data_IF_002761101694
#
_entry.id   IF_002761101694
#
_cell.length_a   1.000
_cell.length_b   1.000
_cell.length_c   1.000
_cell.angle_alpha   90.00
_cell.angle_beta   90.00
_cell.angle_gamma   90.00
#
_symmetry.space_group_name_H-M   'P 1'
#
loop_
_entity.id
_entity.type
_entity.pdbx_description
1 polymer ?
2 non-polymer ?
3 water ?
#
# COMPACT_ATOMS: atom_id res chain seq x y z
C UNK A 1 0.46 -8.96 19.64
N UNK A 2 0.35 -7.66 19.91
CA UNK A 2 -0.98 -7.07 20.05
C UNK A 2 -1.65 -6.68 18.75
N UNK A 3 -2.97 -6.53 18.77
CA UNK A 3 -3.75 -6.31 17.53
C UNK A 3 -3.44 -4.93 16.93
N UNK A 4 -3.21 -3.92 17.74
CA UNK A 4 -2.94 -2.56 17.19
C UNK A 4 -1.57 -2.59 16.51
N UNK A 5 -0.57 -3.13 17.19
CA UNK A 5 0.77 -3.22 16.58
C UNK A 5 0.70 -3.99 15.27
N UNK A 6 -0.07 -5.08 15.24
CA UNK A 6 -0.20 -5.91 14.02
C UNK A 6 -0.83 -5.08 12.90
N UNK A 7 -1.86 -4.30 13.21
CA UNK A 7 -2.53 -3.48 12.19
C UNK A 7 -1.57 -2.40 11.68
N UNK A 8 -0.77 -1.78 12.55
CA UNK A 8 0.21 -0.76 12.12
C UNK A 8 1.25 -1.43 11.21
N UNK A 9 1.65 -2.66 11.50
CA UNK A 9 2.60 -3.39 10.61
C UNK A 9 1.97 -3.63 9.23
N UNK A 10 0.66 -3.88 9.17
CA UNK A 10 -0.05 -4.03 7.88
C UNK A 10 -0.03 -2.70 7.12
N UNK A 11 -0.16 -1.58 7.82
CA UNK A 11 -0.04 -0.24 7.18
C UNK A 11 1.38 -0.09 6.63
N UNK A 12 2.41 -0.45 7.38
CA UNK A 12 3.78 -0.35 6.85
C UNK A 12 3.93 -1.21 5.59
N UNK A 13 3.41 -2.44 5.60
CA UNK A 13 3.52 -3.31 4.40
C UNK A 13 2.81 -2.67 3.20
N UNK A 14 1.67 -2.02 3.41
CA UNK A 14 0.94 -1.36 2.31
C UNK A 14 1.76 -0.19 1.79
N UNK A 15 2.42 0.56 2.67
CA UNK A 15 3.27 1.69 2.22
C UNK A 15 4.44 1.12 1.41
N UNK A 16 5.01 0.00 1.77
CA UNK A 16 6.07 -0.66 0.95
C UNK A 16 5.52 -1.01 -0.44
N UNK A 17 4.27 -1.45 -0.52
CA UNK A 17 3.64 -1.75 -1.84
C UNK A 17 3.58 -0.45 -2.67
N UNK A 18 3.23 0.66 -2.04
CA UNK A 18 3.22 1.97 -2.75
C UNK A 18 4.64 2.27 -3.24
N UNK A 19 5.66 2.08 -2.42
CA UNK A 19 7.05 2.33 -2.87
C UNK A 19 7.37 1.45 -4.08
N UNK A 20 7.00 0.17 -4.06
CA UNK A 20 7.31 -0.74 -5.18
C UNK A 20 6.62 -0.26 -6.45
N UNK A 21 5.38 0.19 -6.35
CA UNK A 21 4.63 0.72 -7.51
C UNK A 21 5.35 1.96 -8.06
N UNK A 22 5.83 2.83 -7.21
CA UNK A 22 6.54 4.05 -7.66
C UNK A 22 7.88 3.68 -8.29
N UNK A 23 8.57 2.64 -7.80
CA UNK A 23 9.83 2.17 -8.43
C UNK A 23 9.53 1.70 -9.85
N UNK A 24 8.39 1.05 -10.04
CA UNK A 24 8.04 0.57 -11.38
C UNK A 24 7.80 1.76 -12.30
N UNK A 25 7.17 2.83 -11.79
CA UNK A 25 6.95 4.08 -12.56
C UNK A 25 8.29 4.69 -12.97
N UNK A 26 9.30 4.67 -12.09
CA UNK A 26 10.64 5.19 -12.43
C UNK A 26 11.22 4.36 -13.57
N UNK A 27 11.07 3.03 -13.54
CA UNK A 27 11.56 2.16 -14.65
C UNK A 27 10.83 2.52 -15.96
N UNK A 28 9.53 2.81 -15.89
CA UNK A 28 8.72 3.13 -17.09
C UNK A 28 9.19 4.45 -17.70
N UNK A 29 9.51 5.45 -16.87
CA UNK A 29 10.01 6.78 -17.31
C UNK A 29 11.39 6.62 -17.97
N UNK A 30 12.26 5.72 -17.50
CA UNK A 30 13.60 5.53 -18.11
C UNK A 30 13.45 4.71 -19.40
C UNK B 1 -11.62 -7.03 17.47
N UNK B 2 -10.76 -6.09 17.88
CA UNK B 2 -11.29 -4.79 18.32
C UNK B 2 -11.55 -3.81 17.19
N UNK B 3 -12.42 -2.84 17.42
CA UNK B 3 -12.90 -1.93 16.34
C UNK B 3 -11.76 -1.02 15.88
N UNK B 4 -10.83 -0.61 16.75
CA UNK B 4 -9.74 0.29 16.29
C UNK B 4 -8.80 -0.50 15.37
N UNK B 5 -8.41 -1.70 15.79
CA UNK B 5 -7.55 -2.55 14.95
C UNK B 5 -8.23 -2.80 13.60
N UNK B 6 -9.53 -3.05 13.62
CA UNK B 6 -10.27 -3.31 12.37
C UNK B 6 -10.23 -2.09 11.46
N UNK B 7 -10.43 -0.90 12.00
CA UNK B 7 -10.41 0.33 11.21
C UNK B 7 -9.00 0.55 10.64
N UNK B 8 -7.96 0.31 11.42
CA UNK B 8 -6.58 0.44 10.91
C UNK B 8 -6.34 -0.55 9.77
N UNK B 9 -6.87 -1.76 9.88
CA UNK B 9 -6.76 -2.73 8.76
C UNK B 9 -7.47 -2.22 7.50
N UNK B 10 -8.60 -1.51 7.65
CA UNK B 10 -9.29 -0.90 6.49
C UNK B 10 -8.39 0.18 5.87
N UNK B 11 -7.68 0.94 6.69
CA UNK B 11 -6.72 1.95 6.16
C UNK B 11 -5.61 1.22 5.38
N UNK B 12 -5.07 0.12 5.91
CA UNK B 12 -4.04 -0.64 5.16
C UNK B 12 -4.60 -1.09 3.81
N UNK B 13 -5.82 -1.61 3.79
CA UNK B 13 -6.41 -2.10 2.52
C UNK B 13 -6.53 -0.94 1.52
N UNK B 14 -6.92 0.23 1.99
CA UNK B 14 -7.09 1.40 1.11
C UNK B 14 -5.70 1.78 0.54
N UNK B 15 -4.66 1.77 1.37
CA UNK B 15 -3.30 2.08 0.91
C UNK B 15 -2.87 1.06 -0.16
N UNK B 16 -3.20 -0.23 0.00
CA UNK B 16 -2.92 -1.24 -1.04
C UNK B 16 -3.66 -0.87 -2.33
N UNK B 17 -4.88 -0.37 -2.24
CA UNK B 17 -5.61 0.08 -3.46
C UNK B 17 -4.84 1.23 -4.15
N UNK B 18 -4.29 2.14 -3.38
CA UNK B 18 -3.44 3.22 -3.95
C UNK B 18 -2.25 2.58 -4.67
N UNK B 19 -1.57 1.60 -4.08
CA UNK B 19 -0.44 0.94 -4.76
C UNK B 19 -0.92 0.33 -6.09
N UNK B 20 -2.05 -0.38 -6.08
CA UNK B 20 -2.57 -1.02 -7.32
C UNK B 20 -2.79 0.05 -8.39
N UNK B 21 -3.36 1.18 -8.02
CA UNK B 21 -3.64 2.27 -8.98
C UNK B 21 -2.33 2.80 -9.56
N UNK B 22 -1.31 2.98 -8.73
CA UNK B 22 0.00 3.46 -9.20
C UNK B 22 0.64 2.44 -10.14
N UNK B 23 0.48 1.14 -9.89
CA UNK B 23 1.00 0.10 -10.82
C UNK B 23 0.32 0.25 -12.18
N UNK B 24 -0.95 0.58 -12.20
CA UNK B 24 -1.67 0.79 -13.48
C UNK B 24 -1.04 1.96 -14.24
N UNK B 25 -0.62 3.01 -13.55
CA UNK B 25 0.09 4.16 -14.19
C UNK B 25 1.43 3.71 -14.77
N UNK B 26 2.20 2.89 -14.06
CA UNK B 26 3.51 2.40 -14.55
C UNK B 26 3.27 1.58 -15.83
N UNK B 27 2.23 0.75 -15.86
CA UNK B 27 1.93 -0.07 -17.06
C UNK B 27 1.49 0.83 -18.20
N UNK B 28 0.74 1.89 -17.92
CA UNK B 28 0.28 2.83 -18.98
C UNK B 28 1.50 3.52 -19.61
N UNK B 29 2.49 3.92 -18.81
CA UNK B 29 3.74 4.58 -19.29
C UNK B 29 4.57 3.59 -20.13
N UNK B 30 4.62 2.31 -19.77
CA UNK B 30 5.38 1.27 -20.55
C UNK B 30 4.65 0.98 -21.87
X LIG C 1 4.79 8.66 -13.09
X LIG C 1 3.57 8.12 -12.39
X LIG C 1 2.27 8.46 -13.05
X LIG C 1 3.56 8.56 -11.05
X LIG D 1 -2.42 0.82 21.39
X LIG D 1 -3.66 0.34 22.08
X LIG D 1 -3.79 1.02 23.40
X LIG D 1 -3.59 -1.12 22.30
X LIG E 1 -0.91 4.69 10.75
X LIG E 1 -2.10 5.36 11.35
X LIG E 1 -3.25 5.44 10.40
X LIG E 1 -1.76 6.66 11.82
X LIG F 1 -7.13 2.03 20.92
X LIG F 1 -8.18 1.78 21.93
X LIG F 1 -7.59 1.35 23.24
X LIG F 1 -9.13 0.78 21.46
X LIG G 1 2.28 9.56 -2.08
X LIG G 1 1.34 10.58 -2.63
X LIG G 1 1.27 11.82 -1.80
X LIG G 1 0.03 10.00 -2.75
#
# INVERSE_FOLDING_TARGET
XGEIAQALKEIAKALKEIAWALKESAQALKGX
XGEIAQALKEIAKALKEIAWALKESAQALKGX
IPA C1 C2 C3 O2
IPA C1 C2 C3 O2
IPA C1 C2 C3 O2
IPA C1 C2 C3 O2
IPA C1 C2 C3 O2
#
